data_IF_286684958812
#
_entry.id   IF_286684958812
#
_cell.length_a   1.000
_cell.length_b   1.000
_cell.length_c   1.000
_cell.angle_alpha   90.00
_cell.angle_beta   90.00
_cell.angle_gamma   90.00
#
_symmetry.space_group_name_H-M   'P 1'
#
loop_
_entity.id
_entity.type
_entity.pdbx_description
1 polymer ?
#
# COMPACT_ATOMS: atom_id res chain seq x y z
N UNK A 1 -37.89 -9.51 -3.21
CA UNK A 1 -37.71 -8.63 -3.66
C UNK A 1 -36.34 -8.33 -4.04
N UNK A 2 -35.96 -7.87 -5.48
CA UNK A 2 -34.30 -7.25 -5.48
C UNK A 2 -34.13 -6.33 -4.71
N UNK A 3 -32.75 -6.25 -4.13
CA UNK A 3 -32.06 -5.41 -3.31
C UNK A 3 -31.97 -4.20 -4.08
N UNK A 4 -31.83 -2.78 -3.81
CA UNK A 4 -30.84 -2.07 -4.89
C UNK A 4 -29.34 -2.64 -4.66
N UNK A 5 -28.83 -2.70 -4.46
CA UNK A 5 -27.72 -3.50 -4.19
C UNK A 5 -27.33 -4.72 -5.44
N UNK A 6 -28.54 -5.36 -5.94
CA UNK A 6 -28.46 -6.22 -7.20
C UNK A 6 -28.58 -5.30 -8.59
N UNK A 7 -28.80 -3.82 -8.69
CA UNK A 7 -28.65 -3.38 -9.66
C UNK A 7 -27.06 -2.93 -10.13
N UNK A 8 -26.12 -2.65 -9.09
CA UNK A 8 -24.40 -2.49 -9.14
C UNK A 8 -23.81 -4.21 -9.38
N UNK A 9 -23.98 -3.87 -10.67
CA UNK A 9 -22.97 -5.30 -11.42
C UNK A 9 -21.67 -5.29 -10.68
N UNK A 10 -21.20 -5.71 -11.88
CA UNK A 10 -19.26 -5.68 -11.51
C UNK A 10 -18.83 -4.26 -12.12
N UNK A 11 -17.76 -3.28 -11.76
CA UNK A 11 -17.34 -2.47 -11.65
C UNK A 11 -15.78 -3.01 -12.65
N UNK A 12 -15.51 -1.74 -13.00
CA UNK A 12 -15.86 0.10 -13.09
C UNK A 12 -16.59 0.24 -12.93
N UNK A 13 -17.93 1.00 -12.82
CA UNK A 13 -19.04 1.45 -13.02
C UNK A 13 -19.16 2.68 -13.40
N UNK A 14 -19.98 3.29 -14.19
CA UNK A 14 -20.53 4.46 -14.64
C UNK A 14 -20.44 5.69 -13.62
N UNK A 15 -19.71 6.79 -14.62
CA UNK A 15 -19.91 7.94 -13.00
C UNK A 15 -20.98 8.18 -12.14
N UNK A 16 -21.92 8.59 -12.82
CA UNK A 16 -23.39 8.68 -12.25
C UNK A 16 -23.49 7.29 -11.43
N UNK A 17 -23.27 6.01 -11.18
CA UNK A 17 -23.70 4.99 -10.68
C UNK A 17 -23.14 5.32 -8.92
N UNK A 18 -24.42 5.30 -8.61
CA UNK A 18 -24.62 5.70 -6.82
C UNK A 18 -24.59 4.35 -6.03
N UNK A 19 -23.76 4.52 -4.67
CA UNK A 19 -24.20 2.93 -3.62
C UNK A 19 -25.44 3.36 -3.01
N UNK A 20 -26.52 2.61 -3.08
CA UNK A 20 -27.63 2.55 -2.12
C UNK A 20 -27.46 2.80 -0.75
N UNK A 21 -28.08 4.22 -0.14
CA UNK A 21 -28.20 4.80 1.08
C UNK A 21 -28.10 3.73 2.16
N UNK A 22 -28.91 2.82 2.13
CA UNK A 22 -28.73 1.71 3.77
C UNK A 22 -28.29 0.83 3.02
N UNK A 23 -26.95 0.45 4.43
CA UNK A 23 -26.29 -0.48 4.81
C UNK A 23 -26.94 -1.69 3.88
N UNK A 24 -26.29 -2.63 3.22
CA UNK A 24 -26.45 -4.39 2.66
C UNK A 24 -26.49 -4.39 4.22
N UNK A 25 -27.67 -5.35 4.06
CA UNK A 25 -27.81 -6.61 5.59
C UNK A 25 -27.24 -7.79 5.42
N UNK A 26 -26.68 -8.59 6.33
CA UNK A 26 -25.87 -9.40 6.41
C UNK A 26 -26.52 -11.01 5.17
N UNK A 27 -27.45 -11.21 4.98
CA UNK A 27 -27.42 -11.65 3.78
C UNK A 27 -27.13 -11.76 1.87
N UNK A 28 -27.52 -9.88 2.26
CA UNK A 28 -27.11 -9.59 0.61
C UNK A 28 -25.64 -8.83 0.77
N UNK A 29 -24.52 -8.83 1.94
CA UNK A 29 -23.87 -8.82 1.95
C UNK A 29 -22.69 -10.07 1.35
N UNK A 30 -23.20 -11.02 1.92
CA UNK A 30 -22.65 -12.09 2.26
C UNK A 30 -23.00 -12.48 0.46
N UNK A 31 -24.29 -12.87 -0.18
CA UNK A 31 -24.67 -13.04 -1.30
C UNK A 31 -23.96 -12.52 -2.50
N UNK A 32 -23.81 -10.86 -2.50
CA UNK A 32 -23.06 -10.65 -3.23
C UNK A 32 -21.78 -10.02 -3.00
N UNK A 33 -21.02 -10.66 -2.42
CA UNK A 33 -19.59 -10.51 -1.48
C UNK A 33 -19.19 -9.26 -1.26
N UNK A 34 -20.19 -8.46 -0.63
CA UNK A 34 -19.51 -6.93 -0.12
C UNK A 34 -18.94 -6.95 0.87
N UNK A 35 -17.88 -6.01 1.20
CA UNK A 35 -17.11 -5.70 2.93
C UNK A 35 -18.15 -5.41 3.54
N UNK A 36 -17.85 -6.07 4.83
CA UNK A 36 -18.46 -5.48 5.79
C UNK A 36 -18.20 -3.99 6.62
N UNK A 37 -16.92 -3.89 5.87
CA UNK A 37 -16.56 -2.20 5.78
C UNK A 37 -16.87 -1.08 4.96
N UNK A 38 -17.64 -1.55 3.84
CA UNK A 38 -18.89 -1.08 3.32
C UNK A 38 -20.34 -0.08 3.98
N UNK A 39 -19.75 1.11 3.94
CA UNK A 39 -20.72 1.51 5.34
C UNK A 39 -21.64 3.07 4.44
N UNK A 40 -22.09 2.72 3.74
CA UNK A 40 -22.94 4.57 3.41
C UNK A 40 -23.25 5.40 4.46
N UNK A 41 -22.71 6.84 3.80
CA UNK A 41 -23.57 7.71 5.13
C UNK A 41 -25.03 8.07 4.26
N UNK A 42 -25.77 8.08 5.42
CA UNK A 42 -27.24 8.42 5.24
C UNK A 42 -27.33 9.85 4.81
N UNK A 43 -28.68 9.91 3.75
CA UNK A 43 -28.62 11.10 3.58
C UNK A 43 -27.78 11.88 2.72
N UNK A 44 -26.30 11.41 2.12
CA UNK A 44 -25.77 12.18 1.03
C UNK A 44 -25.59 10.78 0.06
N UNK A 45 -25.52 11.28 -1.18
CA UNK A 45 -25.12 10.90 -2.75
C UNK A 45 -23.67 10.28 -2.29
N UNK A 46 -23.90 9.16 -2.83
CA UNK A 46 -21.97 8.24 -2.71
C UNK A 46 -21.78 7.64 -4.21
N UNK A 47 -20.64 7.56 -5.03
CA UNK A 47 -20.69 7.14 -6.20
C UNK A 47 -20.03 5.74 -5.66
N UNK A 48 -20.62 4.97 -6.60
CA UNK A 48 -19.90 3.31 -6.63
C UNK A 48 -18.26 3.45 -7.14
N UNK A 49 -17.75 3.23 -6.24
CA UNK A 49 -15.87 3.48 -6.53
C UNK A 49 -15.32 1.94 -6.26
N UNK A 50 -14.52 1.73 -7.57
CA UNK A 50 -13.25 0.11 -7.96
C UNK A 50 -12.51 0.72 -6.46
N UNK A 51 -12.38 -0.10 -5.79
CA UNK A 51 -10.89 -0.31 -4.96
C UNK A 51 -10.61 -2.10 -5.12
N UNK A 52 -9.08 -1.65 -4.92
CA UNK A 52 -8.77 -3.23 -6.16
C UNK A 52 -7.93 -3.57 -4.52
N UNK A 53 -7.98 -3.12 -3.44
CA UNK A 53 -7.95 -3.30 -2.02
C UNK A 53 -8.62 -4.27 -1.69
N UNK A 54 -10.05 -4.01 -2.34
CA UNK A 54 -10.76 -4.81 -1.76
C UNK A 54 -11.39 -5.99 -2.96
N UNK A 55 -10.25 -6.62 -3.60
CA UNK A 55 -10.03 -7.76 -4.57
C UNK A 55 -10.34 -9.10 -4.27
N UNK A 56 -10.49 -9.38 -3.38
CA UNK A 56 -11.06 -10.43 -2.65
C UNK A 56 -12.34 -10.74 -2.10
N UNK A 57 -13.28 -9.59 -2.48
CA UNK A 57 -14.67 -9.63 -2.62
C UNK A 57 -15.16 -9.24 -3.92
N UNK A 58 -15.85 -9.88 -4.44
CA UNK A 58 -16.32 -10.32 -6.11
C UNK A 58 -16.37 -8.93 -6.83
N UNK A 59 -17.10 -7.28 -6.28
CA UNK A 59 -17.03 -6.54 -6.84
C UNK A 59 -16.07 -5.28 -6.36
N UNK A 60 -14.70 -6.00 -5.21
CA UNK A 60 -14.30 -4.66 -5.02
C UNK A 60 -14.96 -3.25 -5.09
N UNK A 61 -16.08 -3.15 -4.18
CA UNK A 61 -16.94 -1.84 -4.08
C UNK A 61 -16.26 -1.33 -3.19
N UNK A 62 -16.30 0.09 -2.95
CA UNK A 62 -16.07 1.44 -2.08
C UNK A 62 -17.34 2.24 -2.26
N UNK A 63 -17.92 2.67 -1.05
CA UNK A 63 -18.66 4.22 -1.73
C UNK A 63 -17.86 5.24 -1.75
N UNK A 64 -17.80 5.80 -2.40
CA UNK A 64 -16.70 7.22 -2.60
C UNK A 64 -16.97 8.62 -1.87
N UNK A 65 -16.69 9.53 -1.95
CA UNK A 65 -16.54 10.77 -1.01
C UNK A 65 -18.41 11.13 -0.71
N UNK A 66 -18.99 11.58 0.28
CA UNK A 66 -20.43 11.55 0.52
C UNK A 66 -20.48 13.31 0.14
N UNK A 67 -21.40 13.60 -1.10
CA UNK A 67 -22.01 14.56 -1.60
C UNK A 67 -23.32 14.95 -0.93
N UNK A 68 -23.17 16.29 -0.04
CA UNK A 68 -24.86 16.57 0.68
C UNK A 68 -25.55 17.84 -0.51
N UNK A 69 -26.37 18.04 -0.61
CA UNK A 69 -27.32 18.67 -1.05
C UNK A 69 -27.46 20.39 -0.58
N UNK A 70 -26.79 20.36 0.84
CA UNK A 70 -26.94 21.46 1.58
C UNK A 70 -24.81 21.58 1.68
N UNK A 71 -24.42 22.46 0.90
CA UNK A 71 -22.90 23.24 1.25
C UNK A 71 -22.80 23.35 2.59
N UNK A 72 -23.84 23.93 3.44
CA UNK A 72 -23.58 24.26 4.77
C UNK A 72 -23.27 22.57 5.63
N UNK A 73 -24.27 22.00 5.31
CA UNK A 73 -23.69 20.38 5.71
C UNK A 73 -22.90 19.60 5.44
N UNK A 74 -22.64 19.98 3.80
CA UNK A 74 -21.09 19.40 3.52
C UNK A 74 -20.01 19.49 4.41
N UNK A 75 -19.54 21.45 4.40
CA UNK A 75 -18.90 21.82 5.40
C UNK A 75 -18.53 21.65 6.96
N UNK A 76 -19.88 21.44 7.14
CA UNK A 76 -19.85 20.97 8.78
C UNK A 76 -19.37 19.56 8.77
N UNK A 77 -20.25 18.32 7.70
CA UNK A 77 -19.28 16.96 8.15
C UNK A 77 -18.10 16.95 7.87
N UNK A 78 -17.97 17.45 6.97
CA UNK A 78 -16.30 17.04 6.33
C UNK A 78 -15.08 18.15 7.74
N UNK A 79 -15.93 18.92 8.61
CA UNK A 79 -15.28 19.34 9.52
C UNK A 79 -15.04 18.65 11.13
N UNK A 80 -16.40 18.06 11.20
CA UNK A 80 -16.56 16.74 11.50
C UNK A 80 -15.66 15.48 11.15
N UNK A 81 -15.74 15.30 10.24
CA UNK A 81 -14.69 14.12 10.11
C UNK A 81 -13.31 14.28 10.18
N UNK A 82 -13.00 15.50 10.01
CA UNK A 82 -11.14 16.30 10.19
C UNK A 82 -11.02 15.69 12.01
N UNK A 83 -12.11 16.14 12.41
CA UNK A 83 -11.76 16.41 14.06
C UNK A 83 -11.88 14.76 14.34
N UNK A 84 -12.69 13.97 13.61
CA UNK A 84 -11.99 12.45 14.00
C UNK A 84 -11.15 11.82 13.71
N UNK A 85 -10.72 12.39 12.62
CA UNK A 85 -9.09 11.96 12.36
C UNK A 85 -8.12 12.21 13.44
N UNK A 86 -8.17 13.73 13.53
CA UNK A 86 -7.32 14.51 14.26
C UNK A 86 -7.66 13.78 15.57
N UNK A 87 -8.40 13.19 16.02
CA UNK A 87 -8.53 12.60 17.33
C UNK A 87 -7.90 11.13 17.18
N UNK A 88 -8.33 10.19 15.84
CA UNK A 88 -7.64 9.33 16.41
C UNK A 88 -6.06 9.47 15.47
N UNK A 89 -5.53 10.32 15.75
CA UNK A 89 -4.23 10.32 15.48
C UNK A 89 -3.38 10.47 16.65
N UNK A 90 -4.12 11.55 17.50
CA UNK A 90 -4.09 11.70 18.98
C UNK A 90 -3.76 10.56 19.64
N UNK A 91 -5.16 10.06 19.68
CA UNK A 91 -4.82 8.45 20.10
C UNK A 91 -3.80 7.45 19.97
N UNK A 92 -3.68 6.91 18.92
CA UNK A 92 -2.38 6.44 18.31
C UNK A 92 -1.20 7.12 18.64
N UNK A 93 -0.90 8.14 19.10
CA UNK A 93 0.42 8.93 19.08
C UNK A 93 0.43 8.75 20.73
N UNK A 94 -0.64 8.19 21.39
CA UNK A 94 -0.97 8.84 22.76
C UNK A 94 -0.94 6.93 23.21
N UNK A 95 -0.75 6.09 22.43
CA UNK A 95 -0.88 4.59 22.59
C UNK A 95 0.16 3.86 23.06
N UNK A 96 0.20 2.45 23.39
CA UNK A 96 1.40 1.99 23.68
C UNK A 96 1.52 1.18 22.15
N UNK A 97 1.28 1.51 21.16
CA UNK A 97 1.49 0.94 19.93
C UNK A 97 2.56 2.30 18.51
N UNK A 98 2.33 3.04 19.58
CA UNK A 98 3.11 4.48 18.93
C UNK A 98 4.62 3.62 18.01
N UNK A 99 5.01 3.43 18.75
CA UNK A 99 6.91 2.76 17.92
C UNK A 99 6.42 1.85 17.13
N UNK A 100 5.50 0.79 17.31
CA UNK A 100 4.55 -0.47 16.45
C UNK A 100 3.93 0.19 14.86
N UNK A 101 3.81 1.43 14.58
CA UNK A 101 2.88 1.82 13.54
C UNK A 101 3.49 3.02 13.08
N UNK A 102 3.82 2.83 11.63
CA UNK A 102 4.82 3.87 10.51
C UNK A 102 3.38 4.62 9.50
N UNK A 103 3.18 5.96 9.82
CA UNK A 103 2.06 6.67 9.35
C UNK A 103 2.36 6.83 7.84
N UNK A 104 1.51 6.41 7.00
CA UNK A 104 2.30 6.87 5.36
C UNK A 104 0.86 7.41 4.77
N UNK A 105 1.04 7.52 3.68
CA UNK A 105 -0.62 7.87 2.67
C UNK A 105 -0.74 8.87 2.71
N UNK A 106 -1.98 9.69 2.36
CA UNK A 106 -2.97 10.77 2.22
C UNK A 106 -2.76 11.69 2.86
N UNK A 107 -2.83 11.25 4.16
CA UNK A 107 -2.63 12.08 5.04
C UNK A 107 -1.29 12.69 5.47
N UNK A 108 -0.38 12.43 4.83
CA UNK A 108 1.05 12.90 5.25
C UNK A 108 1.01 14.23 4.05
N UNK A 109 0.33 13.81 2.83
CA UNK A 109 0.62 14.70 1.57
C UNK A 109 -0.56 15.57 2.42
N UNK A 110 -1.05 15.82 3.07
CA UNK A 110 -2.06 16.91 3.56
C UNK A 110 -1.48 17.46 4.56
N UNK A 111 -0.62 16.81 5.67
CA UNK A 111 0.35 17.36 6.39
C UNK A 111 1.65 18.41 5.14
N UNK A 112 2.03 17.94 4.89
CA UNK A 112 3.28 18.57 4.02
C UNK A 112 2.39 19.70 2.55
N UNK A 113 1.31 19.71 1.95
CA UNK A 113 1.18 20.43 0.84
C UNK A 113 -0.06 21.07 0.91
N UNK A 114 -0.57 20.81 2.30
CA UNK A 114 -2.21 21.41 2.59
C UNK A 114 -3.22 21.55 1.58
N UNK A 115 -3.94 22.68 0.83
CA UNK A 115 -5.01 22.63 0.00
C UNK A 115 -4.51 22.22 -1.57
N UNK A 116 -3.38 22.22 -1.51
CA UNK A 116 -2.68 21.34 -2.70
C UNK A 116 -2.68 19.39 -3.03
N UNK A 117 -2.74 19.19 -1.70
CA UNK A 117 -3.22 17.68 -1.65
C UNK A 117 -4.74 17.40 -1.30
N UNK A 118 -5.48 16.44 -2.14
CA UNK A 118 -6.59 15.86 -2.18
C UNK A 118 -6.89 15.73 -0.73
N UNK A 119 -7.91 15.66 -0.30
CA UNK A 119 -9.04 15.14 1.29
C UNK A 119 -8.34 13.82 1.22
N UNK A 120 -7.62 13.22 2.83
CA UNK A 120 -7.59 11.88 3.19
C UNK A 120 -8.48 11.04 3.13
N UNK A 121 -8.55 10.32 2.54
CA UNK A 121 -10.08 9.08 2.48
C UNK A 121 -9.56 8.03 3.44
N UNK A 122 -8.29 7.96 4.10
CA UNK A 122 -7.80 6.57 4.96
C UNK A 122 -6.58 7.22 6.07
N UNK A 123 -6.04 6.34 7.26
CA UNK A 123 -5.24 6.69 7.70
C UNK A 123 -4.39 5.54 7.60
N UNK A 124 -3.38 5.31 6.61
CA UNK A 124 -2.48 4.03 6.52
C UNK A 124 -1.27 3.70 7.34
N UNK A 125 -1.24 2.86 8.23
CA UNK A 125 -0.20 2.31 8.82
C UNK A 125 0.96 1.15 8.02
N UNK A 126 2.35 1.12 8.19
CA UNK A 126 2.82 -0.24 8.04
C UNK A 126 2.91 -0.80 9.23
N UNK A 127 3.15 -1.92 10.02
CA UNK A 127 3.27 -2.04 11.43
C UNK A 127 4.45 -2.62 11.11
N UNK A 128 5.47 -2.28 12.40
CA UNK A 128 6.85 -2.81 12.87
C UNK A 128 6.99 -3.24 14.11
N UNK A 129 7.84 -4.40 14.65
CA UNK A 129 8.95 -4.77 13.16
C UNK A 129 7.82 -5.54 12.15
N UNK A 130 8.76 -5.91 10.98
CA UNK A 130 7.80 -6.69 9.89
C UNK A 130 7.61 -8.00 10.18
N UNK A 131 8.57 -8.28 11.31
CA UNK A 131 8.05 -9.75 11.81
C UNK A 131 6.65 -9.59 12.81
N UNK A 132 5.74 -8.91 13.04
CA UNK A 132 4.56 -8.80 13.42
C UNK A 132 3.73 -9.33 12.54
N UNK A 133 2.98 -10.37 12.84
CA UNK A 133 2.22 -11.10 11.96
C UNK A 133 0.64 -10.83 12.29
N UNK A 134 0.23 -10.68 11.22
CA UNK A 134 -1.54 -10.02 11.36
C UNK A 134 -2.48 -10.93 12.47
N UNK A 135 -2.11 -12.18 12.18
CA UNK A 135 -2.41 -13.30 13.06
C UNK A 135 -2.55 -13.59 14.30
N UNK A 136 -1.68 -12.39 14.83
CA UNK A 136 -0.99 -12.31 16.14
C UNK A 136 -2.17 -12.06 17.02
N UNK A 137 -1.98 -12.50 18.93
CA UNK A 137 -3.30 -11.85 19.72
C UNK A 137 -2.76 -10.50 19.98
N UNK A 138 -1.26 -9.40 19.51
CA UNK A 138 -1.43 -8.41 19.82
C UNK A 138 -1.74 -7.80 18.83
N UNK A 139 -2.04 -8.11 17.63
CA UNK A 139 -2.75 -7.51 16.50
C UNK A 139 -4.43 -7.17 17.24
N UNK A 140 -5.12 -8.26 17.30
CA UNK A 140 -6.18 -7.80 18.10
C UNK A 140 -6.22 -7.30 19.15
N UNK A 141 -5.24 -6.59 20.20
CA UNK A 141 -5.02 -6.15 21.29
C UNK A 141 -5.02 -4.59 20.88
N UNK A 142 -3.99 -4.06 20.04
CA UNK A 142 -4.12 -3.14 19.16
C UNK A 142 -5.21 -2.85 18.14
N UNK A 143 -5.70 -2.81 17.97
CA UNK A 143 -6.82 -2.93 17.06
C UNK A 143 -7.98 -2.41 17.37
N UNK A 144 -8.47 -3.34 19.05
CA UNK A 144 -9.69 -3.17 20.01
C UNK A 144 -9.20 -2.19 20.66
N UNK A 145 -7.96 -2.01 21.00
CA UNK A 145 -7.22 -1.09 22.25
C UNK A 145 -7.26 0.09 21.14
N UNK A 146 -7.30 0.64 20.19
CA UNK A 146 -7.06 2.13 19.47
C UNK A 146 -8.50 2.31 19.35
N UNK A 147 -9.67 1.55 19.26
CA UNK A 147 -11.43 1.60 19.31
C UNK A 147 -11.36 2.17 20.53
N UNK A 148 -11.55 1.10 21.60
CA UNK A 148 -11.63 2.02 22.77
C UNK A 148 -11.12 2.76 23.39
N UNK A 149 -10.08 2.95 23.02
CA UNK A 149 -9.19 4.60 23.80
C UNK A 149 -9.84 5.16 22.57
N UNK A 150 -10.08 6.07 21.43
CA UNK A 150 -10.86 6.65 20.63
C UNK A 150 -12.53 6.83 21.16
N UNK A 151 -12.92 5.84 21.71
CA UNK A 151 -14.60 6.21 22.19
C UNK A 151 -13.94 7.04 23.61
N UNK A 152 -13.43 6.04 24.37
CA UNK A 152 -13.00 6.81 25.95
C UNK A 152 -12.78 7.77 25.93
N UNK A 153 -11.71 8.64 24.81
CA UNK A 153 -10.98 9.88 25.10
C UNK A 153 -11.53 10.99 23.78
N UNK A 154 -13.12 10.57 23.35
CA UNK A 154 -13.42 11.22 22.72
C UNK A 154 -13.54 12.46 23.22
N UNK A 155 -13.53 13.80 21.87
CA UNK A 155 -13.84 15.33 22.73
C UNK A 155 -15.17 15.91 22.78
N UNK A 156 -15.67 16.60 23.79
CA UNK A 156 -16.99 17.10 23.59
C UNK A 156 -17.43 17.61 22.09
N UNK A 157 -18.44 16.98 21.56
CA UNK A 157 -19.44 17.32 20.79
C UNK A 157 -19.41 16.03 19.80
N UNK A 158 -18.01 15.01 19.83
CA UNK A 158 -17.94 14.32 18.68
C UNK A 158 -17.94 12.86 19.85
N UNK A 159 -18.84 11.89 19.23
CA UNK A 159 -18.79 10.74 19.76
C UNK A 159 -17.88 9.58 18.97
N UNK A 160 -17.44 8.51 19.11
CA UNK A 160 -17.47 7.44 18.81
C UNK A 160 -17.98 5.80 19.26
N UNK A 161 -18.08 5.40 18.54
CA UNK A 161 -18.49 3.89 19.03
C UNK A 161 -17.42 2.52 18.68
N UNK A 162 -16.79 1.94 19.76
CA UNK A 162 -15.76 0.85 19.69
C UNK A 162 -16.48 -0.86 19.52
N UNK A 163 -17.99 -0.69 19.88
CA UNK A 163 -18.62 -1.51 19.51
C UNK A 163 -19.62 -1.77 18.22
N UNK A 164 -19.28 -0.46 17.67
CA UNK A 164 -19.72 -0.71 15.74
C UNK A 164 -18.49 -0.63 15.09
N UNK A 165 -17.32 -0.68 15.78
CA UNK A 165 -16.21 -0.87 15.30
C UNK A 165 -16.19 -2.36 14.15
N UNK A 166 -15.70 -2.37 13.31
CA UNK A 166 -15.56 -3.47 11.67
C UNK A 166 -14.11 -3.07 11.59
N UNK A 167 -13.55 -4.61 12.05
CA UNK A 167 -12.33 -4.78 11.50
C UNK A 167 -12.53 -6.19 10.25
N UNK A 168 -11.84 -5.73 9.22
CA UNK A 168 -11.77 -6.55 7.94
C UNK A 168 -10.24 -6.92 7.69
N UNK A 169 -10.30 -7.76 6.91
CA UNK A 169 -9.01 -8.75 6.00
C UNK A 169 -8.96 -7.76 5.10
N UNK A 170 -7.87 -6.97 4.55
CA UNK A 170 -7.60 -6.19 3.32
C UNK A 170 -6.25 -6.81 2.68
N UNK A 171 -6.24 -6.74 1.59
CA UNK A 171 -4.84 -6.98 0.51
C UNK A 171 -4.11 -5.50 -0.19
N UNK A 172 -3.48 -4.99 0.58
CA UNK A 172 -2.94 -3.83 -0.13
C UNK A 172 -1.97 -3.73 -1.20
N UNK A 173 -2.83 -3.56 -2.57
CA UNK A 173 -2.35 -3.65 -3.54
C UNK A 173 -2.14 -5.22 -4.14
N UNK A 174 -3.08 -6.21 -3.35
CA UNK A 174 -2.78 -7.79 -4.16
C UNK A 174 -1.17 -8.12 -3.29
N UNK A 175 -0.33 -7.19 -2.31
CA UNK A 175 1.20 -7.91 -2.37
C UNK A 175 1.36 -8.02 -0.98
N UNK A 176 0.69 -7.62 -0.15
CA UNK A 176 0.95 -7.61 1.53
C UNK A 176 -0.32 -7.73 2.57
N UNK A 177 -0.68 -9.01 3.13
CA UNK A 177 -1.76 -8.83 4.09
C UNK A 177 -1.73 -7.35 4.98
N UNK A 178 -3.05 -7.19 5.07
CA UNK A 178 -3.12 -6.18 5.70
C UNK A 178 -4.97 -6.62 7.00
N UNK A 179 -5.03 -5.39 7.45
CA UNK A 179 -6.28 -5.27 8.34
C UNK A 179 -6.67 -3.65 7.80
N UNK A 180 -8.31 -3.69 7.76
CA UNK A 180 -8.94 -2.26 7.81
C UNK A 180 -9.70 -2.40 8.81
N UNK A 181 -9.16 -1.53 9.84
CA UNK A 181 -10.49 -0.95 11.08
C UNK A 181 -11.26 0.25 11.09
N UNK A 182 -12.83 0.32 10.69
CA UNK A 182 -13.59 0.70 10.48
C UNK A 182 -14.02 1.54 12.11
N UNK A 183 -13.85 3.11 12.24
CA UNK A 183 -14.35 3.51 13.62
C UNK A 183 -15.54 4.23 12.97
N UNK A 184 -16.81 4.19 13.87
CA UNK A 184 -17.96 5.07 13.06
C UNK A 184 -17.65 6.59 14.37
N UNK A 185 -18.00 7.61 13.76
CA UNK A 185 -18.16 8.66 14.78
C UNK A 185 -19.36 9.48 14.31
N UNK A 186 -20.02 10.17 15.32
CA UNK A 186 -21.57 11.05 15.31
C UNK A 186 -21.19 12.77 16.04
N UNK A 187 -21.75 13.56 15.60
CA UNK A 187 -21.28 15.05 15.76
C UNK A 187 -22.79 15.77 15.33
N UNK A 188 -23.22 16.08 16.36
CA UNK A 188 -24.48 17.21 16.44
C UNK A 188 -25.55 17.55 15.29
N UNK A 189 -26.12 17.03 14.94
CA UNK A 189 -27.15 17.04 13.89
C UNK A 189 -26.28 16.93 12.17
N UNK A 190 -25.77 15.94 12.70
CA UNK A 190 -25.05 15.46 11.46
C UNK A 190 -25.19 14.16 10.91
N UNK A 191 -25.37 13.84 9.65
CA UNK A 191 -25.37 11.68 9.37
C UNK A 191 -24.01 11.27 9.83
N UNK A 192 -24.16 10.31 10.47
CA UNK A 192 -22.91 9.46 11.23
C UNK A 192 -22.04 9.61 10.08
N UNK A 193 -20.74 9.62 10.33
CA UNK A 193 -19.22 9.37 9.58
C UNK A 193 -18.88 7.79 9.88
N UNK A 194 -17.37 8.01 9.39
CA UNK A 194 -16.38 7.11 9.79
C UNK A 194 -15.08 7.40 9.60
N UNK A 195 -14.21 6.82 10.49
CA UNK A 195 -12.61 6.85 9.77
C UNK A 195 -12.19 5.57 9.67
N UNK A 196 -11.46 5.35 8.38
CA UNK A 196 -11.06 3.99 8.12
C UNK A 196 -9.28 4.23 8.27
N UNK A 197 -9.03 3.19 9.15
CA UNK A 197 -7.43 2.61 9.27
C UNK A 197 -7.18 1.41 8.32
N UNK A 198 -6.07 1.58 7.92
CA UNK A 198 -5.31 0.42 7.09
C UNK A 198 -4.09 0.30 8.26
N UNK A 199 -4.14 -1.23 8.11
CA UNK A 199 -2.54 -1.40 8.85
C UNK A 199 -2.01 -2.60 7.75
N UNK A 200 -0.69 -2.61 7.53
CA UNK A 200 -0.38 -3.76 6.56
C UNK A 200 1.08 -3.66 7.22
N UNK A 201 0.95 -5.50 7.24
CA UNK A 201 1.63 -6.46 8.06
C UNK A 201 2.63 -6.77 6.89
N UNK A 202 3.83 -7.26 7.63
CA UNK A 202 5.53 -8.07 7.12
C UNK A 202 6.08 -6.74 6.17
N UNK A 203 5.38 -5.51 5.20
CA UNK A 203 5.80 -5.09 4.37
C UNK A 203 7.45 -4.65 5.12
N UNK A 204 8.24 -4.77 3.89
CA UNK A 204 9.50 -4.18 4.16
C UNK A 204 9.89 -3.05 3.60
N UNK A 205 10.23 -1.71 5.13
CA UNK A 205 10.42 -0.61 4.70
C UNK A 205 11.68 -0.29 4.45
N UNK A 206 11.96 -0.23 2.75
CA UNK A 206 13.14 0.38 1.83
C UNK A 206 14.45 1.43 2.60
N UNK A 207 13.43 2.47 3.57
CA UNK A 207 14.28 3.55 4.23
C UNK A 207 13.42 3.07 5.88
N UNK A 208 14.19 4.26 6.85
CA UNK A 208 13.94 3.91 8.38
C UNK A 208 12.63 5.54 8.00
N UNK A 209 11.51 5.26 8.98
CA UNK A 209 10.61 6.15 9.52
C UNK A 209 11.37 6.91 9.63
N UNK A 210 10.66 8.43 9.87
CA UNK A 210 11.53 9.73 10.66
C UNK A 210 10.02 10.57 11.45
N UNK A 211 10.37 10.71 12.95
CA UNK A 211 9.58 10.86 13.18
C UNK A 211 8.74 12.54 13.10
N UNK A 212 7.52 12.12 12.44
CA UNK A 212 6.59 13.42 11.77
C UNK A 212 5.51 14.46 12.59
N UNK A 213 5.61 15.22 13.23
CA UNK A 213 4.34 16.41 13.44
C UNK A 213 3.58 16.40 12.67
N UNK A 214 2.18 16.05 12.39
CA UNK A 214 0.98 15.77 12.29
C UNK A 214 0.16 17.03 12.30
N UNK A 215 0.32 17.89 11.59
CA UNK A 215 -0.53 19.16 11.79
C UNK A 215 -2.42 18.88 11.82
N UNK A 216 -3.13 19.54 12.82
CA UNK A 216 -4.08 19.30 13.01
C UNK A 216 -5.04 20.21 12.32
N UNK A 217 -6.02 19.54 11.44
CA UNK A 217 -7.35 20.63 11.12
C UNK A 217 -7.73 21.97 11.72
N UNK A 218 -7.59 21.19 13.22
CA UNK A 218 -8.26 22.70 13.93
C UNK A 218 -7.21 23.12 14.57
N UNK A 219 -6.04 22.60 13.95
CA UNK A 219 -4.87 24.51 14.47
C UNK A 219 -4.35 23.52 16.01
N UNK A 220 -4.98 22.50 16.72
CA UNK A 220 -4.52 22.00 18.08
C UNK A 220 -3.10 21.69 17.93
N UNK A 221 -2.60 20.86 19.20
CA UNK A 221 -1.26 20.42 19.09
C UNK A 221 -0.95 19.27 18.05
N UNK A 222 0.15 19.42 17.64
CA UNK A 222 0.41 18.29 16.30
C UNK A 222 0.69 16.75 17.12
N UNK A 223 -0.03 15.49 16.51
CA UNK A 223 0.51 14.63 17.27
C UNK A 223 2.14 14.02 16.85
N UNK A 224 3.02 13.63 17.57
CA UNK A 224 3.82 13.37 16.77
C UNK A 224 4.29 11.67 16.62
N UNK A 225 4.30 11.25 15.24
CA UNK A 225 4.14 9.66 15.30
C UNK A 225 5.70 9.42 14.32
N UNK A 226 5.77 8.21 14.20
CA UNK A 226 6.97 7.59 12.98
C UNK A 226 5.99 7.79 11.45
N UNK A 227 6.62 8.59 10.95
CA UNK A 227 6.22 8.75 8.85
C UNK A 227 6.89 8.26 8.44
N UNK A 228 6.65 7.56 7.37
CA UNK A 228 7.21 8.00 6.24
C UNK A 228 7.27 8.98 5.73
N UNK A 229 8.79 9.34 4.77
CA UNK A 229 9.51 10.47 4.54
C UNK A 229 8.47 10.73 3.01
N UNK A 230 8.81 12.79 2.75
CA UNK A 230 8.16 12.51 1.33
C UNK A 230 8.87 11.24 0.23
N UNK A 231 10.11 11.16 -0.02
CA UNK A 231 11.14 10.54 -1.12
C UNK A 231 10.31 9.33 -0.43
N UNK A 232 10.25 8.63 0.41
CA UNK A 232 9.83 7.41 0.39
C UNK A 232 7.78 7.09 0.22
N UNK A 233 7.95 8.03 0.24
CA UNK A 233 6.40 8.30 -0.47
C UNK A 233 5.90 8.66 -1.88
N UNK A 234 7.30 9.40 -2.40
CA UNK A 234 6.94 9.38 -3.89
C UNK A 234 7.83 7.80 -4.40
N UNK A 235 8.76 6.98 -3.49
CA UNK A 235 9.00 5.89 -4.33
C UNK A 235 7.94 5.33 -4.62
N UNK A 236 6.98 4.99 -3.42
CA UNK A 236 6.36 4.23 -3.10
C UNK A 236 5.09 4.54 -4.30
N UNK A 237 4.55 5.61 -4.90
CA UNK A 237 3.81 5.86 -5.64
C UNK A 237 4.09 5.46 -7.07
N UNK A 238 5.51 6.08 -7.11
CA UNK A 238 6.16 5.25 -8.42
C UNK A 238 6.36 3.91 -8.62
N UNK A 239 6.14 3.02 -7.45
CA UNK A 239 5.96 1.91 -7.67
C UNK A 239 4.91 1.10 -7.86
N UNK A 240 4.05 1.18 -6.83
CA UNK A 240 2.58 1.32 -7.45
C UNK A 240 1.94 1.26 -8.70
N UNK A 241 2.11 2.66 -9.13
CA UNK A 241 1.94 2.72 -10.56
C UNK A 241 2.95 1.81 -11.77
N UNK A 242 3.63 1.45 -11.26
CA UNK A 242 4.52 0.46 -12.48
C UNK A 242 4.18 -0.62 -12.30
N UNK A 243 4.17 -1.22 -10.75
CA UNK A 243 3.74 -3.04 -10.60
C UNK A 243 2.19 -3.19 -10.38
N UNK A 244 1.57 -2.43 -9.84
CA UNK A 244 0.22 -2.68 -9.66
C UNK A 244 -0.55 -3.09 -10.72
N UNK A 245 -1.51 -4.08 -10.60
CA UNK A 245 -2.31 -4.71 -11.78
C UNK A 245 -3.64 -3.41 -12.30
N UNK A 246 -3.38 -2.74 -11.33
CA UNK A 246 -4.59 -1.66 -11.40
C UNK A 246 -4.07 -0.20 -11.11
N UNK A 247 -3.22 0.34 -11.50
CA UNK A 247 -2.61 1.69 -11.40
C UNK A 247 -3.55 2.78 -11.42
N UNK A 248 -3.31 3.60 -9.77
CA UNK A 248 -4.42 4.14 -9.62
C UNK A 248 -4.01 5.75 -10.06
N UNK A 249 -5.37 6.23 -10.43
CA UNK A 249 -5.15 8.15 -10.72
C UNK A 249 -4.86 8.69 -9.60
N UNK A 250 -5.07 8.42 -8.69
CA UNK A 250 -4.95 9.38 -6.89
C UNK A 250 -3.73 8.99 -6.90
N UNK A 251 -2.88 7.73 -7.30
CA UNK A 251 -1.21 7.88 -7.04
C UNK A 251 -0.49 8.34 -7.82
N UNK A 252 -0.89 8.63 -9.23
CA UNK A 252 -0.48 9.80 -10.20
C UNK A 252 -0.54 10.91 -9.83
N UNK A 253 -1.98 11.51 -9.56
CA UNK A 253 -2.06 12.62 -8.86
C UNK A 253 -0.89 12.66 -7.96
N UNK A 254 -0.80 11.83 -6.92
CA UNK A 254 -0.29 12.23 -5.48
C UNK A 254 1.53 11.85 -6.03
N UNK A 255 1.77 11.30 -6.54
CA UNK A 255 3.10 10.89 -7.03
C UNK A 255 3.62 12.25 -8.30
N UNK A 256 2.78 12.96 -8.59
CA UNK A 256 3.03 14.16 -9.32
C UNK A 256 3.09 15.69 -8.63
N UNK A 257 2.37 15.61 -7.15
CA UNK A 257 2.52 16.10 -5.95
C UNK A 257 3.80 16.21 -5.43
N UNK A 258 4.42 14.72 -5.17
CA UNK A 258 5.92 14.55 -4.06
C UNK A 258 6.22 15.44 -4.95
N UNK A 259 6.27 14.62 -6.47
CA UNK A 259 7.40 15.02 -7.36
C UNK A 259 7.99 16.46 -7.66
N UNK A 260 6.88 17.39 -7.73
CA UNK A 260 6.85 18.53 -8.00
C UNK A 260 8.15 19.40 -6.47
N UNK A 261 8.30 18.70 -5.42
CA UNK A 261 8.61 19.61 -4.05
C UNK A 261 9.27 18.22 -3.88
N UNK A 262 9.96 17.29 -4.14
CA UNK A 262 10.93 15.49 -3.54
C UNK A 262 11.68 15.25 -4.78
N UNK A 263 12.96 15.52 -4.36
CA UNK A 263 14.01 14.66 -5.40
C UNK A 263 13.69 13.52 -4.77
N UNK A 264 13.87 12.34 -5.53
CA UNK A 264 13.74 10.95 -5.66
C UNK A 264 15.33 10.28 -5.70
N UNK A 265 15.84 9.61 -5.41
CA UNK A 265 17.17 8.80 -5.01
C UNK A 265 16.86 7.51 -6.70
N UNK A 266 17.33 7.43 -7.39
CA UNK A 266 17.27 6.14 -8.08
C UNK A 266 17.70 4.94 -7.36
N UNK A 267 17.91 4.63 -6.42
CA UNK A 267 18.53 3.89 -5.08
C UNK A 267 17.43 3.92 -4.82
N UNK A 268 16.05 4.98 -4.10
CA UNK A 268 15.57 4.20 -3.19
C UNK A 268 14.43 3.72 -3.77
N UNK A 269 13.77 4.07 -5.23
CA UNK A 269 13.36 3.86 -6.07
C UNK A 269 13.45 2.48 -6.20
N UNK A 270 15.06 1.88 -6.81
CA UNK A 270 14.64 0.34 -6.96
C UNK A 270 15.17 -0.65 -5.75
N UNK A 271 15.20 0.18 -4.66
CA UNK A 271 15.41 -0.82 -3.39
C UNK A 271 13.50 -0.58 -3.02
N UNK A 272 12.64 0.38 -3.31
CA UNK A 272 11.26 -0.04 -3.09
C UNK A 272 10.96 -0.92 -3.86
N UNK A 273 10.89 -1.09 -5.38
CA UNK A 273 10.53 -2.05 -6.24
C UNK A 273 11.42 -3.44 -5.88
N UNK A 274 12.46 -3.56 -5.32
CA UNK A 274 12.96 -4.76 -4.98
C UNK A 274 12.60 -5.36 -3.64
N UNK A 275 11.95 -4.50 -2.68
CA UNK A 275 11.30 -4.77 -1.28
C UNK A 275 9.84 -4.84 -1.63
N UNK A 276 9.11 -4.82 -2.67
CA UNK A 276 7.74 -5.14 -2.80
C UNK A 276 7.95 -6.68 -4.17
N UNK A 277 8.66 -6.52 -4.90
CA UNK A 277 8.64 -7.92 -5.34
C UNK A 277 10.39 -7.96 -6.15
N UNK A 278 11.31 -9.54 -5.73
CA UNK A 278 12.45 -9.83 -5.70
C UNK A 278 12.70 -10.01 -7.30
N UNK A 279 11.88 -10.31 -8.24
CA UNK A 279 12.20 -9.88 -9.53
C UNK A 279 12.54 -8.21 -10.04
N UNK A 280 12.39 -7.40 -9.59
CA UNK A 280 12.84 -6.30 -10.09
C UNK A 280 13.89 -6.28 -9.54
N UNK A 281 14.66 -7.09 -9.15
CA UNK A 281 16.39 -6.85 -9.08
C UNK A 281 17.03 -6.78 -10.01
N UNK A 282 16.41 -7.99 -11.24
CA UNK A 282 16.55 -7.73 -12.29
C UNK A 282 16.14 -7.00 -13.18
N UNK A 283 15.06 -6.11 -13.23
CA UNK A 283 14.42 -5.29 -13.93
C UNK A 283 14.22 -4.25 -13.31
N UNK A 284 14.94 -2.83 -13.57
CA UNK A 284 14.96 -2.27 -12.56
C UNK A 284 14.08 -1.04 -13.38
N UNK A 285 13.76 0.06 -13.00
CA UNK A 285 12.40 0.85 -13.34
C UNK A 285 13.18 2.16 -14.49
N UNK A 286 12.27 1.93 -15.44
CA UNK A 286 13.06 2.93 -16.42
C UNK A 286 12.13 4.17 -16.90
N UNK A 287 12.57 5.43 -17.14
CA UNK A 287 11.40 6.18 -17.24
C UNK A 287 10.35 6.34 -18.41
N UNK A 288 10.57 5.22 -19.14
CA UNK A 288 10.21 4.92 -20.42
C UNK A 288 8.68 4.03 -20.14
N UNK A 289 8.98 3.21 -18.90
CA UNK A 289 7.97 2.33 -17.99
C UNK A 289 7.16 3.32 -17.60
N UNK A 290 7.48 4.72 -17.17
CA UNK A 290 6.61 5.62 -16.46
C UNK A 290 6.15 6.57 -17.73
N UNK A 291 6.56 6.65 -18.97
CA UNK A 291 6.12 7.59 -19.41
C UNK A 291 4.82 6.74 -20.16
N UNK A 292 4.68 5.02 -20.25
CA UNK A 292 3.49 4.34 -20.86
C UNK A 292 2.50 3.97 -20.22
N UNK A 293 2.60 4.70 -18.64
CA UNK A 293 1.30 4.52 -17.63
C UNK A 293 0.05 4.60 -18.55
N UNK A 294 -0.86 3.67 -18.02
CA UNK A 294 -2.18 3.65 -18.27
C UNK A 294 -3.21 3.54 -16.77
N UNK A 295 -3.77 4.93 -16.53
CA UNK A 295 -4.22 4.73 -15.04
C UNK A 295 -5.74 5.17 -14.87
N UNK A 296 -6.28 4.98 -13.99
CA UNK A 296 -8.12 4.74 -13.64
C UNK A 296 -8.15 5.82 -13.17
N UNK A 297 -7.98 7.12 -14.49
CA UNK A 297 -7.65 8.82 -14.04
C UNK A 297 -9.47 9.23 -14.12
N UNK A 298 -10.56 8.34 -14.97
CA UNK A 298 -12.36 8.64 -14.98
C UNK A 298 -12.17 8.20 -13.34
N UNK A 299 -11.54 7.30 -12.42
CA UNK A 299 -12.05 7.18 -11.18
C UNK A 299 -11.50 8.06 -10.00
N UNK A 300 -10.69 8.29 -10.50
CA UNK A 300 -10.38 9.95 -9.79
C UNK A 300 -10.87 10.86 -10.27
N UNK A 301 -11.46 11.43 -11.34
CA UNK A 301 -11.79 12.47 -11.29
C UNK A 301 -13.45 12.10 -10.72
N UNK A 302 -14.03 11.01 -10.68
CA UNK A 302 -15.09 11.00 -10.17
C UNK A 302 -15.51 10.60 -8.65
N UNK A 303 -14.06 10.60 -7.83
CA UNK A 303 -14.22 10.71 -6.45
C UNK A 303 -13.48 12.74 -6.09
N UNK A 304 -12.87 12.90 -6.86
CA UNK A 304 -11.94 14.44 -6.62
C UNK A 304 -12.58 15.59 -7.23
N UNK A 305 -13.98 15.46 -7.71
CA UNK A 305 -14.00 16.66 -8.98
C UNK A 305 -13.78 17.78 -9.25
N UNK A 306 -13.45 18.74 -7.72
CA UNK A 306 -12.23 19.81 -7.30
C UNK A 306 -11.11 20.00 -7.96
N UNK A 307 -11.19 18.45 -8.90
CA UNK A 307 -9.47 18.66 -9.26
C UNK A 307 -9.82 18.20 -10.77
N UNK A 308 -10.70 17.79 -11.45
CA UNK A 308 -11.24 18.10 -12.47
C UNK A 308 -10.89 19.27 -13.10
N UNK A 309 -10.98 20.74 -12.90
CA UNK A 309 -10.44 21.98 -13.48
C UNK A 309 -8.85 21.91 -13.55
N UNK A 310 -8.00 20.78 -13.38
CA UNK A 310 -6.85 21.06 -13.40
C UNK A 310 -6.33 20.22 -14.61
N UNK A 311 -5.82 21.37 -15.81
CA UNK A 311 -5.87 21.03 -17.20
C UNK A 311 -4.78 20.08 -17.47
N UNK A 312 -5.51 19.54 -18.38
CA UNK A 312 -4.87 17.94 -19.00
C UNK A 312 -5.41 16.54 -19.20
N UNK A 313 -5.27 16.06 -19.85
CA UNK A 313 -5.55 14.84 -19.46
C UNK A 313 -4.83 13.89 -18.36
N UNK A 314 -5.24 12.07 -18.36
CA UNK A 314 -4.35 11.46 -17.31
C UNK A 314 -2.75 11.97 -18.46
N UNK A 315 -2.81 11.68 -19.96
CA UNK A 315 -1.32 11.30 -20.54
C UNK A 315 -1.11 12.93 -20.18
N UNK A 316 -1.69 14.07 -19.98
CA UNK A 316 -0.59 15.10 -20.07
C UNK A 316 -0.18 15.18 -18.50
N UNK A 317 -0.77 14.38 -17.25
CA UNK A 317 -0.36 14.42 -15.82
C UNK A 317 0.78 13.57 -15.99
N UNK A 318 0.92 12.29 -16.88
CA UNK A 318 2.19 11.18 -16.92
C UNK A 318 3.35 12.05 -17.47
N UNK A 319 3.03 12.76 -18.42
CA UNK A 319 4.33 13.94 -19.28
C UNK A 319 4.58 15.02 -18.23
N UNK A 320 3.86 15.52 -17.41
CA UNK A 320 4.58 16.19 -16.39
C UNK A 320 5.30 15.42 -15.23
N UNK A 321 4.78 14.71 -14.73
CA UNK A 321 5.30 13.29 -14.08
C UNK A 321 6.71 12.86 -14.54
N UNK A 322 6.96 12.28 -15.77
CA UNK A 322 8.00 12.09 -16.50
C UNK A 322 8.89 13.24 -16.51
N UNK A 323 8.86 14.40 -16.54
CA UNK A 323 9.86 16.01 -17.04
C UNK A 323 10.08 15.83 -15.38
N UNK A 324 9.19 15.92 -14.32
CA UNK A 324 9.37 16.14 -12.87
C UNK A 324 10.46 14.62 -12.46
N UNK A 325 10.73 13.39 -12.50
CA UNK A 325 11.54 12.26 -12.53
C UNK A 325 12.48 12.34 -13.34
N UNK A 326 12.68 13.24 -14.74
CA UNK A 326 13.41 12.79 -15.42
C UNK A 326 15.11 12.63 -14.85
N UNK A 327 15.10 13.88 -13.35
CA UNK A 327 16.48 14.19 -12.70
C UNK A 327 16.73 12.57 -11.88
N UNK A 328 15.73 11.46 -11.32
CA UNK A 328 15.77 10.40 -10.75
C UNK A 328 16.63 9.28 -11.53
N UNK A 329 16.50 9.53 -13.07
CA UNK A 329 17.04 8.47 -14.21
C UNK A 329 17.87 9.02 -14.72
N UNK A 330 18.42 10.16 -14.82
CA UNK A 330 19.38 10.45 -15.19
C UNK A 330 20.63 11.14 -14.33
N UNK A 331 20.51 11.14 -13.31
CA UNK A 331 21.68 11.33 -12.71
C UNK A 331 22.30 10.10 -12.20
N UNK A 332 23.67 9.69 -11.79
CA UNK A 332 24.64 8.43 -11.72
C UNK A 332 23.85 8.32 -10.05
N UNK A 333 23.71 7.22 -9.75
CA UNK A 333 23.39 6.30 -8.83
C UNK A 333 24.17 4.95 -8.21
N UNK A 334 23.61 4.91 -7.00
CA UNK A 334 24.54 4.40 -5.93
C UNK A 334 24.66 2.97 -6.21
N UNK A 335 23.84 2.79 -7.32
CA UNK A 335 24.20 0.94 -7.73
C UNK A 335 25.57 0.54 -8.32
N UNK A 336 25.97 -0.31 -7.98
CA UNK A 336 27.06 -1.15 -8.45
C UNK A 336 26.70 -1.19 -10.33
N UNK A 337 28.20 -1.61 -10.60
CA UNK A 337 28.66 -2.00 -12.24
C UNK A 337 28.45 -3.74 -12.06
N UNK A 338 28.03 -4.06 -12.99
CA UNK A 338 27.88 -5.23 -12.86
C UNK A 338 26.52 -5.66 -12.44
N UNK A 339 25.89 -6.91 -12.91
CA UNK A 339 24.46 -7.30 -12.71
C UNK A 339 24.49 -8.31 -11.67
N UNK A 340 25.79 -8.85 -11.36
CA UNK A 340 25.23 -9.82 -10.14
C UNK A 340 25.66 -8.99 -8.89
N UNK A 341 26.68 -7.79 -8.87
CA UNK A 341 27.39 -7.47 -7.76
C UNK A 341 25.97 -6.34 -7.06
N UNK A 342 25.35 -5.46 -8.71
CA UNK A 342 23.71 -5.01 -8.59
C UNK A 342 22.96 -5.58 -7.21
N UNK A 343 22.76 -6.97 -8.31
CA UNK A 343 21.36 -7.81 -7.64
C UNK A 343 21.85 -8.26 -6.13
N UNK A 344 22.88 -8.68 -6.17
CA UNK A 344 23.43 -8.78 -5.01
C UNK A 344 23.20 -7.54 -4.02
N UNK A 345 23.34 -6.48 -3.93
CA UNK A 345 23.34 -5.38 -2.92
C UNK A 345 21.94 -4.84 -2.77
N UNK A 346 21.56 -5.27 -3.83
CA UNK A 346 19.93 -5.13 -4.12
C UNK A 346 18.85 -6.19 -3.09
N UNK A 347 19.19 -7.03 -2.92
CA UNK A 347 18.84 -8.49 -2.31
C UNK A 347 19.37 -8.11 -1.00
N UNK A 348 20.18 -7.68 -0.61
CA UNK A 348 20.71 -7.35 0.46
C UNK A 348 20.56 -7.53 2.04
N UNK A 349 18.80 -6.72 2.13
CA UNK A 349 17.83 -6.78 3.09
C UNK A 349 17.29 -8.91 3.31
N UNK A 350 17.20 -9.37 1.99
CA UNK A 350 16.58 -10.63 2.05
C UNK A 350 17.95 -11.43 2.15
N UNK A 351 18.89 -11.43 2.10
CA UNK A 351 20.37 -11.73 2.21
C UNK A 351 20.51 -12.05 3.77
N UNK A 352 20.27 -10.66 4.37
CA UNK A 352 20.30 -10.95 6.01
C UNK A 352 19.35 -11.62 7.11
N UNK A 353 18.02 -11.54 6.53
CA UNK A 353 17.15 -11.78 6.60
C UNK A 353 17.47 -13.78 7.00
N UNK A 354 17.64 -14.27 5.85
CA UNK A 354 18.16 -15.56 5.44
C UNK A 354 19.76 -15.90 6.39
N UNK A 355 20.61 -15.24 6.40
CA UNK A 355 21.30 -15.29 6.95
C UNK A 355 20.96 -15.74 8.57
N UNK A 356 20.04 -14.79 9.15
CA UNK A 356 19.87 -15.44 10.10
C UNK A 356 18.90 -16.88 10.05
N UNK A 357 18.44 -17.43 9.79
CA UNK A 357 17.24 -18.77 9.49
C UNK A 357 18.56 -19.79 8.98
N UNK A 358 19.88 -19.66 8.22
CA UNK A 358 20.70 -20.01 7.88
C UNK A 358 21.67 -20.78 9.10
N UNK A 359 21.43 -19.73 10.26
CA UNK A 359 22.29 -19.98 11.22
C UNK A 359 21.65 -20.82 12.19
N UNK A 360 20.77 -20.62 12.29
CA UNK A 360 19.71 -21.37 13.32
C UNK A 360 19.66 -23.36 12.68
N UNK A 361 19.19 -23.16 11.10
CA UNK A 361 19.11 -24.13 10.60
C UNK A 361 20.12 -25.01 9.08
N UNK A 362 20.95 -24.08 8.82
CA UNK A 362 21.57 -24.41 7.65
C UNK A 362 21.03 -23.92 6.49
N UNK A 363 21.15 -24.46 5.07
CA UNK A 363 21.19 -23.82 3.75
C UNK A 363 19.81 -24.26 3.82
N UNK A 364 19.17 -25.52 3.95
CA UNK A 364 18.25 -26.31 3.48
C UNK A 364 17.04 -25.74 3.53
N UNK A 365 16.76 -25.45 4.92
CA UNK A 365 15.26 -24.44 5.34
C UNK A 365 15.44 -23.27 4.74
N UNK A 366 16.50 -22.70 4.90
CA UNK A 366 16.14 -21.23 3.44
C UNK A 366 15.94 -21.37 2.39
N UNK A 367 16.62 -22.49 1.35
CA UNK A 367 16.08 -22.85 0.13
C UNK A 367 14.60 -23.26 -0.40
N UNK A 368 14.17 -24.19 1.60
CA UNK A 368 12.55 -24.09 1.71
C UNK A 368 11.76 -23.34 1.49
N UNK A 369 12.37 -22.18 2.30
CA UNK A 369 11.49 -21.17 2.61
C UNK A 369 11.36 -20.08 1.20
N UNK A 370 12.56 -19.79 0.78
CA UNK A 370 12.83 -19.56 -0.26
C UNK A 370 11.64 -19.96 -1.91
N UNK A 371 11.39 -20.96 -1.65
CA UNK A 371 10.91 -21.96 -2.63
C UNK A 371 9.03 -22.13 -2.70
N UNK A 372 9.02 -22.31 -1.44
CA UNK A 372 7.48 -21.92 -1.22
C UNK A 372 7.03 -20.86 -0.43
N UNK A 373 7.25 -20.05 0.82
CA UNK A 373 6.74 -19.26 1.43
C UNK A 373 7.14 -18.13 0.58
N UNK A 374 8.43 -17.76 0.68
CA UNK A 374 8.58 -16.25 0.14
C UNK A 374 8.33 -16.33 -1.82
N UNK A 375 8.46 -17.38 -2.26
CA UNK A 375 8.00 -17.48 -3.82
C UNK A 375 9.28 -16.97 -4.68
N UNK A 376 10.19 -17.01 -4.15
CA UNK A 376 11.56 -16.47 -4.87
C UNK A 376 11.59 -16.87 -5.76
N UNK A 377 12.05 -16.33 -7.42
CA UNK A 377 12.62 -16.57 -8.31
C UNK A 377 13.54 -17.01 -8.34
N UNK A 378 14.42 -18.78 -8.93
CA UNK A 378 15.21 -19.15 -8.90
C UNK A 378 16.70 -18.02 -9.51
N UNK A 379 16.59 -17.18 -10.17
CA UNK A 379 17.80 -16.63 -10.38
C UNK A 379 17.70 -15.71 -9.03
N UNK A 380 17.38 -14.60 -8.47
CA UNK A 380 17.65 -14.00 -7.39
C UNK A 380 17.87 -14.98 -6.39
N UNK A 381 17.54 -16.13 -5.70
CA UNK A 381 17.54 -17.80 -5.27
C UNK A 381 19.15 -17.81 -5.39
N UNK A 382 19.65 -18.43 -6.44
CA UNK A 382 20.82 -17.74 -6.97
C UNK A 382 22.13 -16.94 -6.63
N UNK A 383 21.57 -15.86 -6.39
CA UNK A 383 22.61 -14.60 -6.01
C UNK A 383 22.62 -15.03 -4.69
N UNK A 384 21.07 -14.92 -3.39
CA UNK A 384 21.05 -14.93 -2.51
C UNK A 384 21.65 -16.12 -1.67
N UNK A 385 21.95 -17.42 -2.34
CA UNK A 385 22.26 -18.35 -2.16
C UNK A 385 23.81 -18.55 -1.85
N UNK A 386 24.53 -17.65 -3.46
CA UNK A 386 25.94 -17.15 -3.67
C UNK A 386 26.45 -16.47 -2.13
N UNK A 387 25.47 -15.50 -2.27
CA UNK A 387 25.91 -14.46 -1.15
C UNK A 387 26.32 -15.37 0.42
N UNK A 388 24.96 -15.85 0.84
CA UNK A 388 24.93 -16.60 2.38
C UNK A 388 26.14 -18.16 2.46
N UNK A 389 26.44 -18.14 1.39
CA UNK A 389 27.90 -18.81 1.04
C UNK A 389 29.01 -18.30 1.00
N UNK A 390 29.19 -16.52 1.01
CA UNK A 390 30.62 -16.25 0.62
C UNK A 390 31.22 -16.56 -0.44
N UNK A 391 30.59 -16.98 -1.49
CA UNK A 391 31.15 -17.30 -2.65
C UNK A 391 31.42 -15.93 -3.67
N UNK A 392 32.51 -16.13 -4.44
CA UNK A 392 32.43 -14.91 -5.77
C UNK A 392 31.36 -15.54 -6.88
N UNK A 393 31.31 -14.43 -7.60
CA UNK A 393 30.21 -14.26 -8.89
C UNK A 393 31.07 -15.34 -9.85
N UNK A 394 32.12 -16.23 -9.67
CA UNK A 394 32.28 -16.93 -10.49
C UNK A 394 31.82 -18.31 -9.79
N UNK A 395 31.23 -18.80 -9.09
CA UNK A 395 30.89 -20.24 -8.19
C UNK A 395 29.12 -19.48 -8.51
N UNK A 396 28.77 -18.93 -9.48
CA UNK A 396 27.49 -18.70 -9.48
C UNK A 396 27.00 -20.16 -10.14
N UNK A 397 27.21 -21.19 -11.02
CA UNK A 397 26.93 -22.29 -11.35
C UNK A 397 26.86 -23.58 -10.30
N UNK A 398 27.80 -23.56 -9.13
CA UNK A 398 27.87 -24.10 -8.44
C UNK A 398 26.06 -23.72 -7.59
N UNK A 399 26.14 -22.42 -7.40
CA UNK A 399 24.95 -22.08 -6.67
C UNK A 399 23.74 -22.39 -7.21
N UNK A 400 23.46 -21.98 -8.38
CA UNK A 400 22.35 -22.96 -9.22
C UNK A 400 21.86 -24.23 -9.00
N UNK A 401 23.17 -25.17 -8.93
CA UNK A 401 22.91 -26.40 -9.02
C UNK A 401 22.24 -27.00 -7.52
N UNK A 402 22.90 -26.05 -6.59
CA UNK A 402 22.39 -26.00 -5.20
C UNK A 402 20.60 -25.66 -5.05
N UNK A 403 20.59 -24.51 -5.84
CA UNK A 403 19.13 -23.88 -5.30
C UNK A 403 17.87 -24.72 -6.63
N UNK A 404 18.42 -25.26 -7.58
CA UNK A 404 16.97 -25.79 -8.66
C UNK A 404 17.05 -26.99 -7.70
N UNK A 405 18.58 -28.13 -7.46
CA UNK A 405 18.09 -29.49 -6.20
C UNK A 405 16.99 -28.92 -4.94
N UNK A 406 17.54 -28.01 -4.64
CA UNK A 406 16.77 -27.35 -3.24
C UNK A 406 15.62 -27.30 -3.96
N UNK A 407 15.07 -26.68 -4.70
CA UNK A 407 13.41 -26.04 -5.25
C UNK A 407 13.32 -27.82 -5.56
N UNK A 408 13.50 -28.26 -6.22
CA UNK A 408 13.14 -29.43 -6.85
C UNK A 408 12.71 -30.35 -5.35
N UNK A 409 13.81 -30.55 -4.33
CA UNK A 409 13.07 -31.10 -2.97
C UNK A 409 12.18 -30.84 -2.29
N UNK A 410 12.00 -29.36 -2.62
CA UNK A 410 11.01 -28.14 -1.85
C UNK A 410 9.82 -28.77 -2.77
N UNK A 411 9.74 -29.16 -4.31
CA UNK A 411 8.32 -29.41 -5.16
C UNK A 411 7.90 -27.80 -5.19
N UNK A 412 9.18 -27.10 -5.63
CA UNK A 412 9.06 -25.87 -6.12
C UNK A 412 8.15 -25.74 -7.80
N UNK A 413 7.17 -25.16 -7.87
CA UNK A 413 6.27 -24.90 -9.23
C UNK A 413 7.08 -24.35 -10.29
N UNK A 414 8.47 -23.87 -9.95
CA UNK A 414 9.84 -23.25 -10.74
C UNK A 414 10.36 -24.05 -11.67
N UNK A 415 10.02 -25.22 -10.89
CA UNK A 415 11.19 -26.06 -11.27
C UNK A 415 10.43 -27.10 -12.87
N UNK A 416 8.91 -27.06 -12.72
CA UNK A 416 8.06 -27.35 -13.79
C UNK A 416 8.72 -26.45 -15.09
N UNK A 417 8.74 -25.04 -14.67
CA UNK A 417 9.30 -23.99 -15.82
C UNK A 417 10.66 -24.45 -16.40
N UNK A 418 11.74 -24.74 -15.53
CA UNK A 418 13.20 -24.85 -15.79
C UNK A 418 13.22 -26.47 -16.68
N UNK A 419 12.67 -27.08 -16.62
CA UNK A 419 12.39 -28.39 -16.56
C UNK A 419 11.63 -28.47 -18.65
N UNK A 420 10.90 -27.59 -18.87
CA UNK A 420 10.43 -27.20 -19.90
C UNK A 420 10.91 -25.75 -20.91
N UNK A 421 12.05 -25.45 -20.40
CA UNK A 421 13.11 -24.45 -20.84
C UNK A 421 14.24 -24.52 -20.21
N UNK A 422 15.23 -25.73 -20.51
CA UNK A 422 16.48 -25.74 -19.89
C UNK A 422 17.79 -25.05 -20.75
N UNK A 423 17.01 -24.19 -21.57
CA UNK A 423 18.25 -22.72 -22.16
C UNK A 423 17.89 -21.65 -20.83
N UNK A 424 17.14 -21.47 -20.16
CA UNK A 424 16.78 -20.54 -19.48
C UNK A 424 18.20 -20.93 -18.37
N UNK A 425 18.50 -22.38 -18.01
CA UNK A 425 19.77 -22.47 -17.12
C UNK A 425 20.60 -21.34 -17.54
N UNK A 426 21.26 -21.37 -19.04
CA UNK A 426 22.54 -20.62 -19.34
C UNK A 426 22.46 -19.30 -19.85
N UNK A 427 21.11 -18.68 -19.97
CA UNK A 427 20.72 -17.55 -19.72
C UNK A 427 21.00 -16.75 -18.24
N UNK A 428 21.10 -17.46 -17.04
CA UNK A 428 21.40 -17.15 -15.89
C UNK A 428 22.75 -17.36 -15.61
N UNK A 429 23.04 -17.68 -16.42
CA UNK A 429 25.04 -17.92 -15.98
C UNK A 429 25.46 -16.73 -16.86
N UNK A 430 25.27 -16.58 -17.92
CA UNK A 430 25.28 -15.58 -18.78
C UNK A 430 24.45 -14.23 -18.39
N UNK A 431 23.70 -13.94 -17.61
CA UNK A 431 23.43 -12.65 -16.91
C UNK A 431 23.99 -12.72 -15.32
N UNK A 432 24.59 -13.51 -14.69
CA UNK A 432 25.28 -13.40 -13.20
C UNK A 432 27.23 -13.60 -13.51
N UNK A 433 27.28 -13.41 -14.78
CA UNK A 433 28.85 -13.41 -14.82
C UNK A 433 29.25 -11.87 -15.37
#
# INVERSE_FOLDING_TARGET
MSSPWDELKYGPWPEDAEVPHDRPDAGTRKRLGLPATLRPVPGAVQRAVFDPALKHHAKALRAGEPAFESAEISERWYAARRQAIDHVLAVIAGSEWVDNLVLRGSILLRAWYGEAAREPGDLDFVVVPRTWGIAERRTHAMLDGIARQAEATAPEGLRMDARDAVAEDIWTYDRVPGRRLVLTWQAGGLPHGSVQLDFVFNELLPADPEPTRVPRFDGGPAPLLMAATPELSLAWKVMWLLDDAYPQGKDLYDALLLAAHTSLSYRLLADAMVASDPHRARRLPTLDEVAALDVDWEEFRKEYPEFAPMPGTAEDTVQRLVVALRPTFTREHDLPEGEYARRAELLGPRIRRYAILKAEGGLDPVIAMMAKEDGIPVEEAVVIVNELLGRSANAVPHSLDLVMRGYELAGSSWIGYYRRNPEKREEILTALR
#
